data_IF_562243657194
#
_entry.id   IF_562243657194
#
_cell.length_a   1.000
_cell.length_b   1.000
_cell.length_c   1.000
_cell.angle_alpha   90.00
_cell.angle_beta   90.00
_cell.angle_gamma   90.00
#
_symmetry.space_group_name_H-M   'P 1'
#
loop_
_entity.id
_entity.type
_entity.pdbx_description
1 polymer ?
#
# COMPACT_ATOMS: atom_id res chain seq x y z
N UNK A 1 3.69 15.71 0.59
CA UNK A 1 2.97 14.27 0.90
C UNK A 1 3.23 14.17 2.05
N UNK A 2 2.39 13.71 3.11
CA UNK A 2 2.64 12.91 3.96
C UNK A 2 2.05 11.27 4.05
N UNK A 3 3.16 10.48 4.06
CA UNK A 3 2.75 9.35 4.01
C UNK A 3 2.35 8.78 5.55
N UNK A 4 1.80 7.84 6.11
CA UNK A 4 1.44 7.49 7.57
C UNK A 4 1.10 5.59 6.94
N UNK A 5 2.41 4.79 7.89
CA UNK A 5 2.17 3.48 8.29
C UNK A 5 1.27 3.29 9.45
N UNK A 6 1.06 2.15 9.31
CA UNK A 6 0.22 1.61 10.63
C UNK A 6 1.20 0.48 11.50
N UNK A 7 1.83 -0.07 10.77
CA UNK A 7 2.42 -1.48 11.49
C UNK A 7 4.16 -1.29 10.96
N UNK A 8 4.98 -2.15 11.40
CA UNK A 8 6.70 -2.28 11.08
C UNK A 8 6.68 -3.48 10.54
N UNK A 9 5.75 -4.27 10.41
CA UNK A 9 5.82 -5.25 9.23
C UNK A 9 6.68 -6.20 10.03
N UNK A 10 6.51 -6.82 11.36
CA UNK A 10 7.05 -7.47 12.33
C UNK A 10 7.41 -8.92 11.91
N UNK A 11 6.12 -9.29 11.19
CA UNK A 11 5.72 -10.89 10.58
C UNK A 11 5.84 -11.21 9.65
N UNK A 12 6.21 -10.26 8.30
CA UNK A 12 6.53 -10.55 7.12
C UNK A 12 8.07 -11.36 6.91
N UNK A 13 7.87 -12.07 5.91
CA UNK A 13 8.93 -13.31 5.17
C UNK A 13 9.71 -12.30 5.27
N UNK A 14 11.56 -12.91 5.32
CA UNK A 14 12.71 -12.22 5.14
C UNK A 14 13.46 -13.21 3.68
N UNK A 15 13.37 -12.56 2.58
CA UNK A 15 13.80 -13.03 1.74
C UNK A 15 15.85 -12.95 1.38
N UNK A 16 16.63 -11.98 2.59
CA UNK A 16 17.77 -12.24 2.17
C UNK A 16 18.24 -13.05 2.87
N UNK A 17 19.05 -14.47 3.38
CA UNK A 17 19.18 -15.65 3.61
C UNK A 17 19.82 -14.93 4.84
N UNK A 18 20.75 -14.27 4.88
CA UNK A 18 21.85 -13.79 6.06
C UNK A 18 20.66 -12.84 7.11
N UNK A 19 19.73 -11.97 6.61
CA UNK A 19 18.65 -11.69 7.60
C UNK A 19 17.42 -12.64 7.92
N UNK A 20 17.49 -13.58 7.50
CA UNK A 20 16.44 -14.66 8.20
C UNK A 20 16.89 -15.09 9.65
N UNK A 21 18.04 -14.46 10.38
CA UNK A 21 17.81 -15.11 12.02
C UNK A 21 17.04 -13.53 12.80
N UNK A 22 16.94 -12.21 11.97
CA UNK A 22 16.10 -11.23 12.38
C UNK A 22 14.76 -12.32 13.53
N UNK A 23 14.41 -11.87 14.52
CA UNK A 23 13.20 -11.82 15.27
C UNK A 23 12.08 -10.95 15.13
N UNK A 24 11.08 -10.83 15.35
CA UNK A 24 10.00 -10.33 14.83
C UNK A 24 9.98 -8.46 15.13
N UNK A 25 10.58 -8.46 16.21
CA UNK A 25 10.96 -6.70 16.72
C UNK A 25 12.03 -6.09 15.89
N UNK A 26 13.26 -6.70 15.78
CA UNK A 26 14.60 -6.52 15.29
C UNK A 26 13.86 -6.08 13.87
N UNK A 27 13.16 -7.31 12.59
CA UNK A 27 13.10 -7.01 11.69
C UNK A 27 12.09 -6.04 11.66
N UNK A 28 11.01 -5.48 12.15
CA UNK A 28 10.05 -4.39 12.41
C UNK A 28 11.27 -3.02 12.63
N UNK A 29 12.79 -3.38 13.16
CA UNK A 29 13.61 -2.25 13.53
C UNK A 29 14.34 -2.05 12.05
N UNK A 30 14.64 -2.99 11.49
CA UNK A 30 15.49 -2.61 10.05
C UNK A 30 14.58 -2.62 9.28
N UNK A 31 12.87 -3.27 8.93
CA UNK A 31 11.95 -2.41 7.93
C UNK A 31 11.74 -0.80 8.26
N UNK A 32 12.03 0.01 9.29
CA UNK A 32 12.07 1.05 9.46
C UNK A 32 13.21 2.01 8.37
N UNK A 33 14.66 1.37 8.66
CA UNK A 33 15.70 1.54 7.80
C UNK A 33 15.53 1.59 6.41
N UNK A 34 14.59 0.80 5.50
CA UNK A 34 14.03 0.17 4.34
C UNK A 34 13.23 0.85 3.82
N UNK A 35 12.38 1.55 4.89
CA UNK A 35 11.31 2.72 5.00
C UNK A 35 11.66 4.12 4.95
N UNK A 36 12.50 4.53 5.50
CA UNK A 36 13.84 5.79 4.84
C UNK A 36 14.22 6.22 3.93
N UNK A 37 15.01 4.69 3.21
CA UNK A 37 15.26 4.49 1.71
C UNK A 37 14.31 4.77 1.12
N UNK A 38 13.23 4.11 1.31
CA UNK A 38 11.93 4.23 0.11
C UNK A 38 11.73 5.57 -0.11
N UNK A 39 11.38 6.23 0.86
CA UNK A 39 11.03 7.28 1.34
C UNK A 39 11.47 8.85 0.96
N UNK A 40 13.14 8.45 1.34
CA UNK A 40 14.03 8.93 0.30
C UNK A 40 14.30 9.04 -1.21
N UNK A 41 14.44 7.89 -2.05
CA UNK A 41 13.12 7.34 -3.37
C UNK A 41 12.60 8.44 -3.70
N UNK A 42 11.24 8.11 -3.27
CA UNK A 42 10.18 8.90 -3.36
C UNK A 42 10.24 10.55 -3.60
N UNK A 43 11.29 10.86 -2.47
CA UNK A 43 11.37 12.28 -2.15
C UNK A 43 10.15 12.48 -1.03
N UNK A 44 9.54 11.49 -0.22
CA UNK A 44 8.97 11.91 0.48
C UNK A 44 9.42 12.46 1.76
N UNK A 45 9.48 13.37 2.74
CA UNK A 45 10.05 14.27 3.72
C UNK A 45 8.86 14.42 4.91
N UNK A 46 7.88 13.56 4.91
CA UNK A 46 6.83 13.41 6.01
C UNK A 46 6.26 12.56 5.95
N UNK A 47 7.26 11.58 7.02
CA UNK A 47 6.74 9.89 7.07
C UNK A 47 6.40 9.86 8.54
N UNK A 48 5.37 9.53 8.89
CA UNK A 48 4.80 9.24 10.43
C UNK A 48 4.14 7.77 10.60
N UNK A 49 3.73 7.78 11.62
CA UNK A 49 3.85 6.10 12.24
C UNK A 49 2.16 6.62 13.06
N UNK A 50 1.57 6.02 12.65
CA UNK A 50 0.24 5.78 13.25
C UNK A 50 -0.12 5.88 14.92
N UNK A 51 -0.55 6.78 15.53
CA UNK A 51 -0.50 6.46 16.78
C UNK A 51 1.07 6.72 17.70
N UNK A 52 2.12 6.55 16.45
CA UNK A 52 3.42 6.24 17.21
C UNK A 52 4.45 5.21 16.45
N UNK A 53 5.40 5.71 16.85
CA UNK A 53 6.03 3.96 15.75
C UNK A 53 6.15 2.81 16.86
N UNK A 54 5.35 1.71 16.49
CA UNK A 54 5.16 0.13 17.17
C UNK A 54 3.70 0.55 18.00
N UNK A 55 3.03 1.62 17.58
CA UNK A 55 2.07 1.46 18.24
C UNK A 55 1.18 0.44 18.11
N UNK A 56 0.62 -0.13 16.90
CA UNK A 56 0.46 -1.16 16.31
C UNK A 56 1.52 -2.30 15.88
N UNK A 57 1.35 -3.45 16.15
CA UNK A 57 1.82 -4.45 15.59
C UNK A 57 1.05 -5.07 14.45
N UNK A 58 2.50 -5.66 13.48
CA UNK A 58 1.86 -6.44 11.90
C UNK A 58 0.99 -7.39 12.52
N UNK A 59 -0.08 -7.76 12.28
CA UNK A 59 -1.23 -8.78 12.16
C UNK A 59 -0.96 -9.93 11.76
N UNK A 60 0.08 -10.09 11.02
CA UNK A 60 0.51 -11.06 9.92
C UNK A 60 -0.83 -11.29 9.17
N UNK A 61 -0.96 -12.76 8.61
CA UNK A 61 -1.65 -12.52 7.29
C UNK A 61 -3.10 -13.98 8.01
N UNK A 62 -4.54 -12.83 7.29
CA UNK A 62 -5.66 -13.53 7.74
C UNK A 62 -5.55 -14.49 8.13
N UNK A 63 -6.01 -14.85 9.55
CA UNK A 63 -6.68 -16.78 9.77
C UNK A 63 -5.10 -17.09 10.91
N UNK A 64 -4.44 -16.14 10.75
CA UNK A 64 -3.17 -16.74 11.40
C UNK A 64 -3.26 -16.55 13.16
N UNK A 65 -2.82 -17.08 14.09
CA UNK A 65 -3.24 -17.19 15.53
C UNK A 65 -2.49 -15.28 15.69
N UNK A 66 -2.10 -14.69 15.27
CA UNK A 66 -1.21 -13.34 15.65
C UNK A 66 -2.07 -12.43 15.24
N UNK A 67 -3.34 -12.94 14.72
CA UNK A 67 -4.78 -11.81 14.32
C UNK A 67 -4.92 -11.84 15.91
N UNK A 68 -5.14 -12.60 17.36
CA UNK A 68 -6.05 -12.18 18.03
C UNK A 68 -4.87 -11.82 19.09
N UNK A 69 -3.87 -11.35 18.69
CA UNK A 69 -2.44 -10.64 19.36
C UNK A 69 -3.59 -9.57 19.73
N UNK A 70 -3.55 -8.60 21.13
CA UNK A 70 -4.15 -7.63 21.28
C UNK A 70 -3.60 -6.68 20.94
N UNK A 71 -2.18 -6.44 20.96
CA UNK A 71 -1.11 -5.60 20.39
C UNK A 71 -1.54 -5.53 19.00
N UNK A 72 -1.84 -6.21 17.81
CA UNK A 72 -1.84 -6.06 16.45
C UNK A 72 -2.94 -4.91 15.63
N UNK A 73 -2.35 -4.65 14.60
CA UNK A 73 -3.54 -3.42 14.02
C UNK A 73 -4.94 -3.63 13.74
N UNK A 74 -5.33 -5.34 13.43
CA UNK A 74 -6.55 -5.86 13.45
C UNK A 74 -7.46 -5.80 14.47
N UNK A 75 -6.71 -5.96 15.81
CA UNK A 75 -7.54 -5.93 17.07
C UNK A 75 -7.38 -3.96 17.75
N UNK A 76 -7.48 -3.10 16.87
CA UNK A 76 -7.06 -1.75 17.33
C UNK A 76 -8.84 -1.34 17.22
N UNK A 77 -8.51 -0.47 18.23
CA UNK A 77 -10.07 0.13 18.13
C UNK A 77 -10.10 0.84 17.00
N UNK A 78 -10.93 1.19 15.97
CA UNK A 78 -11.25 2.08 14.93
C UNK A 78 -11.55 3.03 15.17
N UNK A 79 -12.15 3.41 16.06
CA UNK A 79 -12.41 4.81 16.40
C UNK A 79 -11.05 5.70 16.99
N UNK A 80 -10.73 4.81 18.08
CA UNK A 80 -9.14 5.33 18.33
C UNK A 80 -8.02 5.65 17.23
N UNK A 81 -7.62 4.13 16.49
CA UNK A 81 -7.11 5.00 15.36
C UNK A 81 -7.49 5.68 14.35
N UNK A 82 -8.90 6.23 14.10
CA UNK A 82 -9.65 7.01 13.37
C UNK A 82 -9.27 8.25 13.99
N UNK A 83 -9.61 8.47 15.13
CA UNK A 83 -8.97 9.52 15.31
C UNK A 83 -7.66 10.15 15.71
N UNK A 84 -6.59 9.30 15.79
CA UNK A 84 -5.27 9.11 15.73
C UNK A 84 -5.12 10.42 14.26
N UNK A 85 -5.86 9.59 13.56
CA UNK A 85 -5.70 9.96 11.39
C UNK A 85 -5.79 10.76 11.32
N UNK A 86 -7.53 11.15 11.89
CA UNK A 86 -7.97 12.21 11.83
C UNK A 86 -7.15 13.92 11.72
N UNK A 87 -6.34 13.93 13.16
CA UNK A 87 -4.99 14.61 13.40
C UNK A 87 -4.23 15.24 12.39
N UNK A 88 -3.77 14.12 12.12
CA UNK A 88 -3.17 13.81 10.61
C UNK A 88 -3.56 14.73 9.40
N UNK A 89 -4.95 14.26 9.32
CA UNK A 89 -5.51 14.96 7.91
C UNK A 89 -5.70 16.19 8.05
N UNK A 90 -5.93 16.81 9.07
CA UNK A 90 -6.45 18.20 9.63
C UNK A 90 -5.03 18.93 9.56
N UNK A 91 -3.82 18.12 10.53
CA UNK A 91 -3.11 18.89 10.38
C UNK A 91 -2.19 19.55 9.04
N UNK A 92 -2.30 18.53 8.41
CA UNK A 92 -1.95 18.34 6.93
C UNK A 92 -2.85 19.26 5.86
N UNK A 93 -3.89 19.87 6.55
CA UNK A 93 -5.32 19.80 5.28
C UNK A 93 -5.38 19.06 4.19
N UNK A 94 -5.19 17.61 4.05
CA UNK A 94 -5.09 16.76 2.89
C UNK A 94 -5.99 17.45 1.69
N UNK A 95 -5.84 17.98 0.27
CA UNK A 95 -6.73 17.88 -0.74
C UNK A 95 -7.16 16.51 -1.59
N UNK A 96 -6.25 15.44 -0.75
CA UNK A 96 -6.36 14.12 -1.23
C UNK A 96 -5.55 13.36 -0.33
N UNK A 97 -6.74 12.05 -0.03
CA UNK A 97 -6.54 10.60 1.01
C UNK A 97 -6.11 9.28 -0.05
N UNK A 98 -5.32 9.18 0.16
CA UNK A 98 -5.04 7.35 -0.74
C UNK A 98 -5.24 6.38 0.71
N UNK A 99 -5.81 5.28 0.11
CA UNK A 99 -5.61 4.16 1.15
C UNK A 99 -6.07 2.60 0.30
N UNK A 100 -5.84 1.44 1.26
CA UNK A 100 -6.59 0.32 0.66
C UNK A 100 -7.85 -0.19 0.05
N UNK A 101 -8.18 -0.43 -0.83
CA UNK A 101 -9.51 -0.49 -1.04
C UNK A 101 -9.72 -1.67 0.25
N UNK A 102 -11.21 -1.88 -0.38
CA UNK A 102 -11.98 -2.66 0.72
C UNK A 102 -11.99 -4.33 1.51
N UNK A 103 -11.02 -4.34 0.84
CA UNK A 103 -10.79 -6.10 0.52
C UNK A 103 -9.35 -6.47 1.38
N UNK A 104 -8.54 -5.40 1.16
CA UNK A 104 -7.33 -4.95 1.38
C UNK A 104 -6.10 -5.62 0.58
N UNK A 105 -6.83 -5.78 -0.83
CA UNK A 105 -6.09 -6.15 -2.13
C UNK A 105 -6.12 -7.75 -2.21
N UNK A 106 -5.01 -8.61 -1.57
CA UNK A 106 -5.36 -9.70 -1.00
C UNK A 106 -5.90 -10.60 0.34
N UNK A 107 -6.51 -9.40 0.95
CA UNK A 107 -6.91 -9.86 1.91
C UNK A 107 -6.21 -9.66 3.55
N UNK A 108 -5.14 -8.95 3.20
CA UNK A 108 -4.12 -8.83 4.49
C UNK A 108 -5.05 -8.15 5.39
N UNK A 109 -5.51 -8.30 6.85
CA UNK A 109 -6.15 -7.64 7.69
C UNK A 109 -5.72 -6.32 7.87
N UNK A 110 -4.50 -5.88 7.90
CA UNK A 110 -3.93 -4.93 8.10
C UNK A 110 -4.20 -3.60 7.01
N UNK A 111 -4.11 -4.16 5.89
CA UNK A 111 -4.79 -3.28 4.33
C UNK A 111 -6.57 -3.24 4.74
N UNK A 112 -7.07 -4.19 5.21
CA UNK A 112 -8.48 -3.89 5.59
C UNK A 112 -8.82 -2.99 6.47
N UNK A 113 -8.01 -3.41 7.77
CA UNK A 113 -8.03 -2.27 8.41
C UNK A 113 -7.72 -0.64 8.45
N UNK A 114 -6.47 -0.53 7.63
CA UNK A 114 -6.23 0.28 7.08
C UNK A 114 -7.60 1.08 6.50
N UNK A 115 -7.92 0.51 5.61
CA UNK A 115 -8.86 1.08 4.96
C UNK A 115 -10.44 1.46 5.88
N UNK A 116 -10.55 0.55 6.86
CA UNK A 116 -11.51 0.75 7.98
C UNK A 116 -11.32 2.27 8.54
N UNK A 117 -10.20 2.60 9.10
CA UNK A 117 -9.77 3.49 9.79
C UNK A 117 -9.69 4.76 8.62
N UNK A 118 -9.31 4.89 7.96
CA UNK A 118 -9.27 5.72 6.81
C UNK A 118 -10.70 6.20 6.43
N UNK A 119 -11.18 5.32 6.35
CA UNK A 119 -12.74 5.56 6.03
C UNK A 119 -13.90 6.89 6.91
N UNK A 120 -13.21 5.84 8.17
CA UNK A 120 -13.74 7.09 9.86
C UNK A 120 -12.91 8.02 9.89
N UNK A 121 -11.96 8.40 9.82
CA UNK A 121 -11.04 9.27 9.51
C UNK A 121 -11.69 10.34 8.67
N UNK A 122 -11.80 9.98 7.35
CA UNK A 122 -12.46 10.98 6.92
C UNK A 122 -13.87 11.62 7.28
N UNK A 123 -14.90 10.75 7.78
CA UNK A 123 -16.19 11.16 8.02
C UNK A 123 -16.21 11.81 9.53
N UNK A 124 -14.82 11.63 9.93
CA UNK A 124 -14.17 12.82 11.42
C UNK A 124 -13.88 14.30 11.14
N UNK A 125 -13.37 14.05 10.23
CA UNK A 125 -12.89 15.95 9.64
C UNK A 125 -13.88 16.42 9.19
N UNK A 126 -14.53 16.00 8.36
CA UNK A 126 -15.66 16.57 7.88
C UNK A 126 -15.40 17.40 6.51
N UNK A 127 -13.93 16.93 6.20
CA UNK A 127 -13.09 17.67 4.73
C UNK A 127 -14.04 17.44 3.50
N UNK A 128 -13.90 18.34 2.63
CA UNK A 128 -13.99 18.02 1.17
C UNK A 128 -13.00 17.35 0.58
N UNK A 129 -12.11 16.79 1.10
CA UNK A 129 -10.82 16.29 0.25
C UNK A 129 -11.15 14.51 -0.06
N UNK A 130 -11.30 14.69 -1.54
CA UNK A 130 -10.96 13.56 -2.15
C UNK A 130 -10.34 12.16 -1.56
N UNK A 131 -10.98 10.74 -1.58
CA UNK A 131 -10.58 10.11 -0.95
C UNK A 131 -10.56 8.82 -1.98
N UNK A 132 -9.21 8.24 -2.23
CA UNK A 132 -9.47 7.71 -2.89
C UNK A 132 -8.73 6.19 -2.61
N UNK A 133 -9.14 4.61 -2.87
CA UNK A 133 -8.57 3.43 -2.39
C UNK A 133 -7.73 3.20 -4.00
N UNK A 134 -6.42 2.37 -3.37
CA UNK A 134 -5.66 1.52 -4.80
C UNK A 134 -6.33 1.01 -5.17
N UNK A 135 -6.44 0.67 -6.57
CA UNK A 135 -7.22 -0.45 -7.44
C UNK A 135 -6.74 -0.43 -8.74
N UNK A 136 -6.27 -2.21 -8.51
CA UNK A 136 -5.75 -2.70 -9.69
C UNK A 136 -6.71 -3.69 -10.37
N UNK A 137 -6.71 -2.88 -11.90
CA UNK A 137 -7.74 -3.53 -12.60
C UNK A 137 -7.54 -5.03 -12.79
N UNK A 138 -8.04 -6.15 -13.45
CA UNK A 138 -7.72 -7.77 -13.35
C UNK A 138 -7.28 -7.45 -14.62
N UNK A 139 -7.58 -7.16 -16.14
CA UNK A 139 -7.21 -6.62 -16.69
C UNK A 139 -6.00 -6.32 -17.11
N UNK A 140 -5.47 -5.47 -15.91
CA UNK A 140 -4.05 -4.96 -16.08
C UNK A 140 -3.20 -6.13 -15.30
N UNK A 141 -3.65 -6.46 -14.27
CA UNK A 141 -3.24 -7.56 -13.11
C UNK A 141 -2.69 -8.47 -14.33
N UNK A 142 -3.75 -9.17 -15.07
CA UNK A 142 -3.15 -10.19 -16.42
C UNK A 142 -1.99 -10.43 -16.81
N UNK A 143 -1.73 -9.04 -17.68
CA UNK A 143 -1.15 -8.32 -18.05
C UNK A 143 0.43 -7.99 -17.67
N UNK A 144 0.48 -7.81 -16.58
CA UNK A 144 1.62 -7.36 -15.48
C UNK A 144 1.98 -8.77 -15.07
N UNK A 145 1.51 -9.74 -15.06
CA UNK A 145 1.74 -11.13 -14.43
C UNK A 145 2.41 -11.91 -15.90
N UNK A 146 2.52 -10.92 -17.24
CA UNK A 146 3.00 -11.62 -18.17
C UNK A 146 5.00 -11.47 -18.08
N UNK A 147 6.00 -12.78 -17.74
CA UNK A 147 6.99 -12.82 -18.20
C UNK A 147 7.76 -12.81 -18.66
N UNK A 148 8.70 -12.50 -19.16
CA UNK A 148 9.97 -13.19 -20.84
C UNK A 148 10.16 -14.54 -20.48
N UNK A 149 10.64 -15.44 -21.45
CA UNK A 149 10.94 -16.78 -21.12
C UNK A 149 11.96 -17.17 -20.74
N UNK A 150 13.14 -15.55 -20.50
CA UNK A 150 14.29 -16.16 -19.48
C UNK A 150 14.46 -15.43 -18.57
N UNK A 151 12.70 -15.02 -17.72
CA UNK A 151 12.48 -14.87 -16.26
C UNK A 151 12.65 -15.78 -15.99
N UNK A 152 13.47 -15.55 -14.49
CA UNK A 152 13.95 -16.65 -13.26
C UNK A 152 12.57 -16.58 -12.30
N UNK A 153 11.98 -15.81 -12.22
CA UNK A 153 10.75 -15.95 -11.63
C UNK A 153 9.84 -16.69 -12.06
N UNK A 154 9.07 -17.29 -10.81
CA UNK A 154 7.61 -17.85 -10.92
C UNK A 154 6.31 -17.39 -11.83
N UNK A 155 6.02 -17.87 -12.96
CA UNK A 155 4.92 -17.45 -13.43
C UNK A 155 3.87 -17.42 -12.63
N UNK A 156 3.06 -16.05 -12.23
CA UNK A 156 1.98 -16.34 -11.43
C UNK A 156 0.63 -17.24 -12.63
N UNK A 157 -0.08 -18.07 -12.41
CA UNK A 157 -0.99 -18.77 -12.63
C UNK A 157 -2.29 -18.67 -12.06
N UNK A 158 -2.28 -18.30 -10.77
CA UNK A 158 -3.68 -17.38 -10.31
C UNK A 158 -3.70 -16.74 -9.67
N UNK A 159 -3.48 -15.50 -10.66
CA UNK A 159 -4.10 -14.36 -10.17
C UNK A 159 -5.06 -13.96 -9.30
N UNK A 160 -4.60 -13.53 -8.20
CA UNK A 160 -5.25 -13.04 -7.00
C UNK A 160 -5.85 -11.86 -7.23
N UNK A 161 -6.68 -11.70 -6.39
CA UNK A 161 -7.55 -10.03 -6.29
C UNK A 161 -7.29 -9.10 -7.30
N UNK A 162 -8.04 -8.44 -7.92
CA UNK A 162 -8.15 -7.29 -8.38
C UNK A 162 -9.75 -7.09 -8.57
N UNK A 163 -9.72 -5.73 -8.79
CA UNK A 163 -10.94 -5.36 -9.14
C UNK A 163 -11.84 -5.33 -10.56
N UNK A 164 -12.96 -5.33 -10.25
CA UNK A 164 -13.33 -5.41 -11.62
C UNK A 164 -12.83 -4.02 -12.51
N UNK A 165 -12.40 -4.24 -13.87
CA UNK A 165 -12.38 -2.92 -14.40
C UNK A 165 -13.42 -1.72 -14.52
N UNK A 166 -14.73 -1.97 -14.72
CA UNK A 166 -15.27 -0.84 -14.59
C UNK A 166 -15.60 -0.29 -13.13
N UNK A 167 -14.77 -0.43 -11.99
CA UNK A 167 -14.75 -0.45 -10.92
C UNK A 167 -13.81 1.31 -10.67
N UNK A 168 -13.19 0.73 -11.20
CA UNK A 168 -11.68 2.00 -11.32
C UNK A 168 -12.06 3.28 -11.79
N UNK A 169 -12.11 4.36 -11.30
CA UNK A 169 -12.62 5.63 -11.81
C UNK A 169 -11.62 6.48 -11.80
N UNK A 170 -9.77 6.20 -11.98
CA UNK A 170 -9.18 7.25 -12.03
C UNK A 170 -7.67 6.18 -12.76
N UNK A 171 -6.89 6.80 -13.40
CA UNK A 171 -5.82 6.29 -14.02
C UNK A 171 -4.72 7.13 -13.76
N UNK A 172 -3.46 7.09 -12.99
CA UNK A 172 -2.49 8.30 -13.60
C UNK A 172 -1.52 7.36 -14.06
N UNK A 173 -0.67 8.24 -15.35
CA UNK A 173 0.56 8.30 -16.02
C UNK A 173 1.45 8.52 -14.85
N UNK A 174 2.42 7.64 -14.20
CA UNK A 174 3.19 8.03 -13.17
C UNK A 174 5.02 7.30 -13.94
N UNK A 175 4.76 7.78 -15.48
CA UNK A 175 5.74 7.33 -16.11
C UNK A 175 7.20 7.65 -15.76
N UNK A 176 7.19 9.25 -15.65
CA UNK A 176 8.63 9.83 -15.78
C UNK A 176 8.98 9.76 -14.26
N UNK A 177 7.98 9.11 -13.22
CA UNK A 177 8.67 8.87 -11.86
C UNK A 177 9.31 7.07 -11.68
N UNK A 178 9.04 6.35 -12.72
CA UNK A 178 9.38 4.62 -12.93
C UNK A 178 10.50 4.22 -12.01
N UNK A 179 11.70 5.10 -11.82
CA UNK A 179 12.82 4.90 -11.91
C UNK A 179 12.91 5.14 -10.45
N UNK A 180 12.38 5.94 -9.98
CA UNK A 180 12.10 6.58 -8.36
C UNK A 180 10.97 5.03 -7.15
N UNK A 181 10.22 4.54 -8.74
CA UNK A 181 8.98 3.74 -7.50
C UNK A 181 10.15 2.32 -7.73
N UNK A 182 11.09 2.13 -9.08
CA UNK A 182 11.89 0.77 -8.62
C UNK A 182 13.27 1.23 -7.76
N UNK A 183 13.39 2.29 -7.10
CA UNK A 183 14.67 2.58 -5.92
C UNK A 183 13.98 2.08 -4.84
N UNK A 184 12.69 2.67 -4.87
CA UNK A 184 11.79 2.59 -3.56
C UNK A 184 11.55 0.91 -3.25
N UNK A 185 11.16 0.41 -4.26
CA UNK A 185 10.76 -1.16 -4.30
C UNK A 185 12.27 -2.16 -3.30
N UNK A 186 13.65 -1.33 -4.47
CA UNK A 186 14.63 -2.12 -3.94
C UNK A 186 15.26 -1.62 -2.65
N UNK A 187 14.80 -0.59 -2.03
CA UNK A 187 14.75 -0.18 -0.52
C UNK A 187 14.15 -1.28 0.40
N UNK A 188 13.05 -1.92 -0.11
CA UNK A 188 12.52 -3.23 0.49
C UNK A 188 12.86 -4.33 0.46
N UNK A 189 14.53 -4.28 0.55
CA UNK A 189 14.91 -5.62 0.35
C UNK A 189 14.87 -6.97 1.04
N UNK A 190 14.31 -6.95 2.00
CA UNK A 190 13.58 -8.23 3.08
C UNK A 190 12.29 -8.42 2.40
N UNK A 191 11.58 -7.41 0.99
CA UNK A 191 10.39 -7.85 1.32
C UNK A 191 10.11 -8.07 -0.66
N UNK A 192 10.45 -7.83 -0.93
CA UNK A 192 10.71 -7.30 -2.74
C UNK A 192 12.39 -7.58 -3.34
N UNK A 193 11.99 -8.96 -4.00
CA UNK A 193 13.29 -8.51 -5.25
C UNK A 193 13.22 -8.00 -6.58
N UNK A 194 13.92 -7.06 -7.26
CA UNK A 194 13.73 -6.02 -8.62
C UNK A 194 14.63 -6.30 -9.36
N UNK A 195 13.98 -6.93 -10.54
CA UNK A 195 15.23 -7.25 -11.57
C UNK A 195 14.58 -6.89 -12.62
N UNK A 196 15.26 -5.87 -13.57
CA UNK A 196 14.74 -5.15 -14.33
C UNK A 196 13.47 -4.39 -14.18
N UNK A 197 12.26 -4.31 -14.95
CA UNK A 197 11.28 -4.09 -15.53
C UNK A 197 10.06 -5.25 -14.18
N UNK A 198 10.98 -6.06 -13.52
CA UNK A 198 10.11 -6.71 -13.18
C UNK A 198 10.21 -7.13 -11.94
N UNK A 199 9.49 -7.56 -10.60
CA UNK A 199 9.53 -7.66 -9.13
C UNK A 199 8.61 -9.12 -8.64
N UNK A 200 9.45 -9.51 -7.41
CA UNK A 200 8.46 -10.72 -6.74
C UNK A 200 8.66 -10.55 -5.47
N UNK A 201 7.90 -10.71 -4.59
CA UNK A 201 7.69 -11.14 -3.40
C UNK A 201 8.42 -12.46 -2.95
N UNK A 202 8.67 -13.22 -1.69
CA UNK A 202 8.94 -14.19 -1.32
C UNK A 202 8.78 -15.40 -1.66
N UNK A 203 7.55 -15.44 -2.24
CA UNK A 203 6.60 -16.54 -3.11
C UNK A 203 7.73 -16.37 -4.76
N UNK A 204 8.67 -15.70 -5.00
CA UNK A 204 8.96 -15.38 -6.30
C UNK A 204 8.24 -15.46 -7.68
N UNK A 205 6.32 -15.02 -7.22
CA UNK A 205 5.72 -14.68 -8.37
C UNK A 205 5.95 -13.82 -9.04
N UNK A 206 6.39 -13.34 -10.20
CA UNK A 206 7.15 -12.55 -10.69
C UNK A 206 5.78 -11.74 -11.78
N UNK A 207 6.10 -10.01 -11.30
CA UNK A 207 5.18 -8.81 -12.11
C UNK A 207 5.87 -7.73 -12.67
N UNK A 208 5.58 -7.12 -14.12
CA UNK A 208 5.95 -6.18 -14.28
C UNK A 208 5.39 -5.10 -13.23
N UNK A 209 6.59 -4.10 -13.37
CA UNK A 209 6.41 -2.62 -12.56
C UNK A 209 5.70 -1.77 -13.31
N UNK A 210 4.71 -1.60 -12.97
CA UNK A 210 3.58 -0.62 -13.48
C UNK A 210 3.68 0.60 -13.45
N UNK A 211 4.30 1.38 -14.58
CA UNK A 211 4.51 3.02 -14.66
C UNK A 211 2.74 4.17 -14.62
N UNK A 212 1.72 3.05 -14.59
CA UNK A 212 0.65 2.94 -14.42
C UNK A 212 -0.29 2.82 -13.18
N UNK A 213 -0.90 3.89 -12.08
CA UNK A 213 -1.58 3.79 -10.85
C UNK A 213 -3.05 3.81 -10.98
N UNK A 214 -3.69 2.80 -10.87
CA UNK A 214 -5.17 2.89 -10.80
C UNK A 214 -5.81 3.25 -9.50
N UNK A 215 -7.11 4.06 -9.23
CA UNK A 215 -7.74 4.19 -8.13
C UNK A 215 -9.26 3.81 -8.26
N UNK A 216 -9.99 3.79 -7.18
CA UNK A 216 -11.37 3.84 -6.90
C UNK A 216 -11.25 4.96 -6.56
N UNK A 217 -12.29 6.42 -6.67
CA UNK A 217 -12.62 7.34 -6.30
C UNK A 217 -14.14 7.21 -5.17
N UNK A 218 -13.60 6.78 -3.74
CA UNK A 218 -14.53 6.24 -2.77
C UNK A 218 -15.37 7.89 -2.09
N UNK A 219 -15.18 9.09 -2.07
CA UNK A 219 -16.06 10.15 -1.46
C UNK A 219 -14.83 11.57 -2.04
N UNK A 220 -15.99 12.42 -2.11
CA UNK A 220 -15.43 13.56 -2.21
C UNK A 220 -15.87 13.98 -3.49
N UNK A 221 -15.83 15.17 -4.42
CA UNK A 221 -16.71 15.41 -5.88
C UNK A 221 -15.70 14.66 -6.85
N UNK A 222 -16.97 14.45 -7.62
CA UNK A 222 -16.13 13.69 -8.82
C UNK A 222 -16.45 14.67 -10.08
N UNK A 223 -14.63 14.24 -10.45
CA UNK A 223 -14.40 15.29 -11.61
C UNK A 223 -15.47 14.69 -12.85
N UNK A 224 -16.12 15.49 -13.56
CA UNK A 224 -16.95 14.82 -14.83
C UNK A 224 -15.86 14.90 -16.01
N UNK A 225 -14.92 14.01 -16.44
CA UNK A 225 -14.70 13.91 -17.86
C UNK A 225 -15.35 13.36 -18.94
N UNK A 226 -15.52 13.56 -20.19
CA UNK A 226 -15.78 13.16 -21.23
C UNK A 226 -15.33 11.69 -21.24
N UNK A 227 -13.74 11.57 -20.82
CA UNK A 227 -13.26 10.12 -20.69
C UNK A 227 -14.15 9.12 -19.75
N UNK A 228 -13.71 8.43 -19.76
CA UNK A 228 -13.74 6.77 -18.68
C UNK A 228 -13.21 7.41 -17.49
N UNK A 229 -11.85 7.83 -17.68
CA UNK A 229 -11.29 7.82 -16.07
C UNK A 229 -10.46 9.02 -15.99
N UNK A 230 -10.73 9.80 -14.55
CA UNK A 230 -10.06 10.95 -14.76
C UNK A 230 -8.71 10.44 -14.59
N UNK A 231 -7.88 11.73 -14.68
CA UNK A 231 -6.11 11.53 -14.50
C UNK A 231 -5.33 12.51 -14.16
N UNK A 232 -6.06 13.00 -12.98
CA UNK A 232 -5.14 13.95 -12.30
C UNK A 232 -6.31 14.19 -10.95
N UNK A 233 -5.64 13.29 -9.44
CA UNK A 233 -6.39 13.03 -8.58
C UNK A 233 -7.02 14.66 -7.68
N UNK A 234 -5.80 15.62 -8.27
CA UNK A 234 -6.56 17.12 -7.51
C UNK A 234 -7.83 18.03 -8.63
N UNK A 235 -7.93 17.35 -9.60
CA UNK A 235 -8.93 17.66 -10.71
C UNK A 235 -10.40 18.44 -9.68
N UNK A 236 -10.74 19.84 -9.71
CA UNK A 236 -11.76 19.90 -8.93
C UNK A 236 -13.14 20.01 -10.03
#
# INVERSE_FOLDING_TARGET
VTLVTCTLGELGEIIPPDLRHLFPDELGQHRIGELDRACAALGVTDHRFLGGEGRYRDSGMMGLPDNDDPRCFWQANVEEAADALAKVIDEVAADVIVTYEANGFYGHPDHIQAHRVTMRAHELTGQAAKLYATAMPRSVLARAAELPEESWFKKNTDLPAGVPDDQVTTEIDATRYLDAKREAMRAHETQITVDGDYFALSNELGARILATEYYEQLAGPRHRQEDRYERDLFAR
#
